data_IF_983844373843
#
_entry.id   IF_983844373843
#
_cell.length_a   1.000
_cell.length_b   1.000
_cell.length_c   1.000
_cell.angle_alpha   90.00
_cell.angle_beta   90.00
_cell.angle_gamma   90.00
#
_symmetry.space_group_name_H-M   'P 1'
#
loop_
_entity.id
_entity.type
_entity.pdbx_description
1 polymer ?
#
# COMPACT_ATOMS: atom_id res chain seq x y z
N UNK A 1 17.37 -0.09 9.48
CA UNK A 1 16.66 -1.74 8.82
C UNK A 1 16.26 -1.73 7.19
N UNK A 2 16.72 -0.41 6.32
CA UNK A 2 16.55 -0.15 5.00
C UNK A 2 17.43 0.57 4.78
N UNK A 3 18.99 0.63 5.21
CA UNK A 3 19.61 1.35 4.41
C UNK A 3 19.80 1.52 3.60
N UNK A 4 19.46 2.75 2.66
CA UNK A 4 20.06 3.02 1.30
C UNK A 4 19.24 2.41 0.73
N UNK A 5 17.84 1.64 0.74
CA UNK A 5 17.28 1.27 -0.22
C UNK A 5 16.22 2.58 -0.66
N UNK A 6 15.89 2.06 -2.01
CA UNK A 6 14.82 3.19 -2.97
C UNK A 6 13.73 2.38 -3.29
N UNK A 7 12.58 2.93 -2.28
CA UNK A 7 11.53 2.63 -1.79
C UNK A 7 10.36 3.50 -2.74
N UNK A 8 9.29 2.88 -3.36
CA UNK A 8 7.86 3.81 -3.88
C UNK A 8 6.48 3.06 -3.76
N UNK A 9 6.28 4.53 -3.09
CA UNK A 9 4.91 4.24 -2.02
C UNK A 9 3.78 5.10 -2.84
N UNK A 10 2.69 4.26 -3.47
CA UNK A 10 1.45 4.85 -4.28
C UNK A 10 0.85 4.77 -2.50
N UNK A 11 -0.01 6.02 -3.02
CA UNK A 11 -1.48 6.78 -2.09
C UNK A 11 -0.17 7.27 -0.67
N UNK A 12 1.05 7.54 -1.10
CA UNK A 12 1.92 7.97 0.27
C UNK A 12 1.94 9.78 0.89
N UNK A 13 0.28 10.21 0.66
CA UNK A 13 0.40 11.62 0.77
C UNK A 13 -0.52 11.81 2.47
N UNK A 14 -1.01 10.85 2.58
CA UNK A 14 -1.86 10.73 3.77
C UNK A 14 -2.55 9.19 4.66
N UNK A 15 -2.81 9.22 5.63
CA UNK A 15 -3.19 7.52 6.38
C UNK A 15 -1.67 6.90 6.16
N UNK A 16 -1.97 5.51 5.87
CA UNK A 16 -1.52 4.02 6.30
C UNK A 16 0.22 4.56 5.34
N UNK A 17 -0.37 4.76 3.91
CA UNK A 17 0.69 5.21 2.89
C UNK A 17 1.92 6.36 3.99
N UNK A 18 1.51 7.55 4.26
CA UNK A 18 2.03 8.27 4.59
C UNK A 18 3.25 7.96 6.09
N UNK A 19 2.39 7.40 6.61
CA UNK A 19 2.88 6.74 8.15
C UNK A 19 4.26 5.28 7.77
N UNK A 20 3.82 4.72 6.48
CA UNK A 20 5.10 3.99 5.75
C UNK A 20 5.83 4.19 5.15
N UNK A 21 6.01 6.06 4.45
CA UNK A 21 6.84 6.57 3.94
C UNK A 21 7.91 6.78 5.15
N UNK A 22 6.84 7.81 6.16
CA UNK A 22 7.86 7.85 7.13
C UNK A 22 8.11 7.01 7.49
N UNK A 23 7.71 5.54 7.97
CA UNK A 23 8.74 4.68 8.73
C UNK A 23 9.46 4.42 7.68
N UNK A 24 9.60 4.07 7.12
CA UNK A 24 10.92 3.93 6.10
C UNK A 24 11.86 5.00 5.82
N UNK A 25 11.29 5.89 6.01
CA UNK A 25 12.42 7.36 6.45
C UNK A 25 13.40 7.27 7.42
N UNK A 26 12.74 6.66 8.53
CA UNK A 26 13.13 6.59 9.59
C UNK A 26 14.20 5.28 9.98
N UNK A 27 14.38 4.39 8.64
CA UNK A 27 15.32 3.38 8.63
C UNK A 27 16.02 3.63 7.71
N UNK A 28 16.43 4.69 7.28
CA UNK A 28 17.24 4.97 6.23
C UNK A 28 17.16 4.16 4.58
N UNK A 29 15.34 4.23 4.61
CA UNK A 29 15.43 4.22 2.92
C UNK A 29 15.34 5.36 2.22
N UNK A 30 15.15 5.80 0.81
CA UNK A 30 15.17 7.01 0.04
C UNK A 30 13.73 6.46 -0.32
N UNK A 31 13.01 7.24 -0.17
CA UNK A 31 11.49 7.29 -1.09
C UNK A 31 10.94 8.13 -1.63
N UNK A 32 10.31 7.69 -2.72
CA UNK A 32 9.53 8.45 -3.83
C UNK A 32 8.38 7.98 -3.49
N UNK A 33 7.26 8.91 -2.93
CA UNK A 33 5.95 9.06 -2.57
C UNK A 33 5.05 9.07 -3.77
N UNK A 34 3.93 8.58 -3.83
CA UNK A 34 2.98 8.88 -5.20
C UNK A 34 1.75 9.09 -4.74
N UNK A 35 0.96 10.38 -5.30
CA UNK A 35 -0.29 11.03 -4.44
C UNK A 35 -1.03 11.55 -5.85
N UNK A 36 -2.04 12.07 -5.25
CA UNK A 36 -2.77 13.09 -6.39
C UNK A 36 -3.74 14.24 -5.42
N UNK A 37 -4.16 14.61 -5.13
CA UNK A 37 -3.15 15.71 -6.77
C UNK A 37 -1.96 16.62 -6.32
N UNK A 38 -1.55 17.07 -7.14
CA UNK A 38 0.25 17.67 -7.08
C UNK A 38 0.43 18.35 -5.72
N UNK A 39 -0.75 19.23 -5.13
CA UNK A 39 -1.07 19.87 -3.89
C UNK A 39 -0.74 19.49 -2.84
N UNK A 40 -1.09 17.93 -2.47
CA UNK A 40 -1.27 17.17 -1.52
C UNK A 40 0.45 16.68 -1.39
N UNK A 41 0.55 15.91 -2.57
CA UNK A 41 2.13 15.41 -2.63
C UNK A 41 2.96 16.81 -2.15
N UNK A 42 3.22 17.80 -2.75
CA UNK A 42 4.36 18.74 -2.68
C UNK A 42 3.96 18.64 -0.66
N UNK A 43 2.70 19.20 -0.43
CA UNK A 43 2.21 19.48 1.46
C UNK A 43 3.20 18.32 1.96
N UNK A 44 3.10 17.18 1.90
CA UNK A 44 3.07 15.42 1.79
C UNK A 44 4.57 15.55 2.30
N UNK A 45 5.57 15.75 1.32
CA UNK A 45 6.80 15.91 0.94
C UNK A 45 7.57 17.10 2.37
N UNK A 46 7.06 18.15 2.06
CA UNK A 46 7.06 18.91 2.51
C UNK A 46 7.13 18.89 4.69
N UNK A 47 6.07 18.53 4.56
CA UNK A 47 6.42 17.67 6.30
C UNK A 47 6.80 16.96 6.63
N UNK A 48 7.34 15.86 5.76
CA UNK A 48 8.77 14.99 5.89
C UNK A 48 9.64 15.86 5.95
N UNK A 49 9.71 16.69 5.63
CA UNK A 49 10.95 17.35 5.35
C UNK A 49 11.53 18.76 6.45
N UNK A 50 10.47 18.79 7.04
CA UNK A 50 10.20 19.72 8.47
C UNK A 50 10.47 18.86 9.48
N UNK A 51 9.88 17.62 9.36
CA UNK A 51 10.17 16.60 10.31
C UNK A 51 11.93 16.23 10.55
N UNK A 52 12.55 15.92 9.91
CA UNK A 52 13.66 16.04 9.63
C UNK A 52 14.73 16.37 8.07
N UNK A 53 15.39 17.03 7.85
CA UNK A 53 15.60 17.96 6.48
C UNK A 53 16.60 16.56 5.83
N UNK A 54 17.36 15.83 6.34
CA UNK A 54 18.04 15.17 5.78
C UNK A 54 17.44 14.20 5.15
N UNK A 55 15.93 13.36 5.12
CA UNK A 55 15.43 12.51 4.78
C UNK A 55 15.63 12.65 2.88
N UNK A 56 15.96 11.66 2.48
CA UNK A 56 16.23 11.53 0.67
C UNK A 56 14.57 11.33 0.45
N UNK A 57 13.56 12.30 0.22
CA UNK A 57 12.36 11.73 0.17
C UNK A 57 11.96 13.19 -1.43
N UNK A 58 11.20 12.57 -2.17
CA UNK A 58 10.74 13.42 -2.98
C UNK A 58 8.93 12.50 -3.62
N UNK A 59 8.92 13.37 -4.15
CA UNK A 59 7.39 13.12 -4.46
C UNK A 59 7.16 12.90 -6.06
N UNK A 60 5.98 12.39 -6.45
CA UNK A 60 5.15 12.72 -7.77
C UNK A 60 3.87 12.28 -7.81
N UNK A 61 3.03 12.63 -9.15
CA UNK A 61 1.81 12.39 -9.26
C UNK A 61 1.28 11.75 -10.40
N UNK A 62 1.74 10.79 -10.97
CA UNK A 62 1.17 9.88 -12.08
C UNK A 62 -0.31 9.60 -12.11
N UNK A 63 -0.77 9.49 -12.72
CA UNK A 63 -1.98 9.20 -12.94
C UNK A 63 -2.24 7.27 -12.81
N UNK A 64 -2.20 6.69 -11.72
CA UNK A 64 -1.85 5.47 -11.12
C UNK A 64 -2.80 4.35 -12.43
N UNK A 65 -3.60 4.86 -12.81
CA UNK A 65 -4.65 4.04 -13.80
C UNK A 65 -3.90 4.09 -15.02
N UNK A 66 -2.91 4.88 -15.59
CA UNK A 66 -2.50 5.41 -16.84
C UNK A 66 -1.31 4.02 -17.27
N UNK A 67 -1.09 3.11 -17.72
CA UNK A 67 0.26 2.60 -17.14
C UNK A 67 1.20 3.12 -18.27
N UNK A 68 0.90 3.85 -19.28
CA UNK A 68 2.41 5.03 -19.77
C UNK A 68 2.90 5.55 -18.58
N UNK A 69 1.50 6.52 -18.16
CA UNK A 69 2.45 7.52 -16.97
C UNK A 69 2.71 6.66 -15.98
N UNK A 70 2.90 5.77 -15.48
CA UNK A 70 3.29 4.90 -14.59
C UNK A 70 4.66 4.28 -15.27
N UNK A 71 4.87 3.50 -16.57
CA UNK A 71 5.99 3.18 -17.30
C UNK A 71 7.18 4.09 -16.98
N UNK A 72 6.42 5.49 -17.55
CA UNK A 72 7.57 6.78 -17.86
C UNK A 72 8.08 7.40 -15.99
N UNK A 73 7.10 7.14 -15.12
CA UNK A 73 7.29 7.77 -13.86
C UNK A 73 8.45 6.60 -12.96
N UNK A 74 8.53 5.40 -13.17
CA UNK A 74 9.30 4.11 -12.86
C UNK A 74 10.72 4.20 -13.30
N UNK A 75 10.42 4.72 -14.70
CA UNK A 75 11.82 4.64 -15.28
C UNK A 75 12.53 6.38 -14.96
N UNK A 76 11.74 7.19 -14.67
CA UNK A 76 12.79 8.31 -14.19
C UNK A 76 13.34 8.02 -12.90
N UNK A 77 12.48 7.10 -12.14
CA UNK A 77 13.28 7.04 -10.60
C UNK A 77 14.47 5.86 -10.85
N UNK A 78 14.49 4.77 -12.04
CA UNK A 78 15.50 3.92 -12.17
C UNK A 78 16.79 5.10 -12.57
N UNK A 79 16.55 5.89 -13.36
CA UNK A 79 17.50 6.64 -14.17
C UNK A 79 18.34 7.37 -13.28
N UNK A 80 17.44 8.10 -11.70
CA UNK A 80 18.01 9.17 -10.87
C UNK A 80 18.56 8.15 -10.04
N UNK A 81 17.99 7.05 -9.46
CA UNK A 81 18.84 6.28 -8.04
C UNK A 81 19.27 4.87 -8.59
N UNK A 82 19.42 4.55 -10.02
CA UNK A 82 20.24 3.29 -10.33
C UNK A 82 19.18 2.30 -9.94
N UNK A 83 18.36 1.61 -9.28
CA UNK A 83 17.62 0.98 -8.72
C UNK A 83 16.01 1.18 -7.79
N UNK A 84 15.55 -0.18 -7.86
CA UNK A 84 14.09 -0.01 -7.03
C UNK A 84 13.94 -1.35 -6.39
N UNK A 85 14.32 -0.93 -4.94
CA UNK A 85 14.57 -1.90 -4.06
C UNK A 85 12.79 -2.67 -3.55
N UNK A 86 12.37 -1.03 -3.71
CA UNK A 86 10.81 -1.80 -2.55
C UNK A 86 9.34 -0.92 -3.49
N UNK A 87 8.89 -1.79 -3.70
CA UNK A 87 7.10 -1.03 -4.53
C UNK A 87 6.27 -1.55 -3.35
N UNK A 88 5.45 -0.44 -2.70
CA UNK A 88 4.20 -0.34 -1.72
C UNK A 88 3.26 -0.11 -3.06
N UNK A 89 2.39 -0.78 -2.98
CA UNK A 89 1.04 -0.33 -3.96
C UNK A 89 0.11 -0.16 -2.41
N UNK A 90 -0.27 0.98 -1.80
CA UNK A 90 -1.01 1.37 -1.11
C UNK A 90 -2.32 2.22 -1.37
N UNK A 91 -1.92 2.90 -2.75
CA UNK A 91 -3.21 3.45 -3.46
C UNK A 91 -4.44 2.70 -3.35
N UNK A 92 -5.50 3.28 -2.98
CA UNK A 92 -6.68 2.58 -3.20
C UNK A 92 -8.01 3.26 -2.52
N UNK A 93 -8.98 3.05 -3.26
CA UNK A 93 -10.23 3.68 -2.48
C UNK A 93 -11.31 2.32 -1.75
N UNK A 94 -11.96 3.06 -0.97
CA UNK A 94 -12.58 1.91 0.10
C UNK A 94 -14.42 2.34 -0.64
N UNK A 95 -15.36 1.45 -0.10
CA UNK A 95 -16.65 1.78 -1.13
C UNK A 95 -17.63 0.51 0.05
N UNK A 96 -18.88 1.40 0.23
CA UNK A 96 -19.52 1.00 1.16
C UNK A 96 -20.88 1.09 0.58
N UNK A 97 -21.50 1.49 -0.94
CA UNK A 97 -22.52 1.68 -1.32
C UNK A 97 -23.10 0.49 -1.87
N UNK A 98 -24.48 0.32 -1.32
CA UNK A 98 -25.73 -0.43 -1.22
C UNK A 98 -26.28 -1.26 -2.75
N UNK A 99 -26.02 -2.29 -2.67
CA UNK A 99 -26.02 -3.28 -4.02
C UNK A 99 -27.33 -2.65 -4.86
N UNK A 100 -28.51 -2.16 -4.69
CA UNK A 100 -29.71 -1.54 -4.62
C UNK A 100 -29.06 0.32 -5.82
N UNK A 101 -28.10 0.29 -5.52
CA UNK A 101 -27.65 1.55 -5.72
C UNK A 101 -26.63 1.50 -7.09
N UNK A 102 -25.96 0.22 -6.60
CA UNK A 102 -24.86 -0.36 -7.74
C UNK A 102 -24.62 -0.16 -8.67
N UNK A 103 -23.72 0.17 -9.89
CA UNK A 103 -23.72 0.37 -11.31
C UNK A 103 -22.58 -0.52 -11.59
N UNK A 104 -22.73 -1.11 -12.96
CA UNK A 104 -21.54 -1.92 -13.37
C UNK A 104 -20.02 -0.56 -13.53
N UNK A 105 -20.47 0.45 -13.92
CA UNK A 105 -19.35 1.30 -13.82
C UNK A 105 -18.50 1.57 -12.18
N UNK A 106 -19.45 1.77 -11.46
CA UNK A 106 -19.25 2.20 -10.30
C UNK A 106 -18.24 1.11 -10.15
N UNK A 107 -18.76 -0.37 -10.06
CA UNK A 107 -17.43 -1.43 -9.95
C UNK A 107 -16.22 -1.40 -10.34
N UNK A 108 -16.28 -1.03 -11.94
CA UNK A 108 -15.05 -1.02 -13.04
C UNK A 108 -14.27 0.13 -12.31
N UNK A 109 -14.78 1.11 -11.76
CA UNK A 109 -13.84 1.96 -11.28
C UNK A 109 -13.21 1.48 -10.47
N UNK A 110 -14.14 1.16 -8.92
CA UNK A 110 -13.22 0.46 -7.33
C UNK A 110 -12.08 -0.59 -8.57
N UNK A 111 -12.01 -1.25 -9.20
CA UNK A 111 -11.35 -1.94 -9.92
C UNK A 111 -10.29 -1.88 -10.17
N UNK A 112 -10.67 -0.83 -10.97
CA UNK A 112 -9.16 -0.21 -11.91
C UNK A 112 -8.28 0.46 -10.98
N UNK A 113 -8.58 1.11 -9.82
CA UNK A 113 -7.77 1.93 -9.23
C UNK A 113 -7.38 1.24 -8.22
N UNK A 114 -7.60 -0.07 -7.90
CA UNK A 114 -7.31 -1.23 -6.32
C UNK A 114 -6.64 -2.22 -6.84
N UNK A 115 -6.85 -2.08 -8.13
CA UNK A 115 -6.24 -3.46 -9.05
C UNK A 115 -5.17 -3.36 -10.12
N UNK A 116 -6.14 -2.56 -11.35
CA UNK A 116 -5.47 -2.59 -12.02
C UNK A 116 -3.96 -1.84 -11.59
N UNK A 117 -4.32 -0.69 -11.27
CA UNK A 117 -3.46 0.45 -11.08
C UNK A 117 -1.88 -0.36 -10.37
N UNK A 118 -2.12 -1.37 -9.73
CA UNK A 118 -1.57 -1.79 -8.62
C UNK A 118 -0.20 -2.40 -10.14
N UNK A 119 -1.15 -3.05 -10.81
CA UNK A 119 -0.66 -4.15 -12.36
C UNK A 119 0.73 -2.47 -13.00
N UNK A 120 0.44 -1.88 -13.39
CA UNK A 120 0.51 -0.77 -14.06
C UNK A 120 1.91 -0.32 -13.44
N UNK A 121 1.93 -0.01 -11.90
CA UNK A 121 3.14 0.02 -11.44
C UNK A 121 4.00 -1.47 -11.32
N UNK A 122 3.73 -2.56 -10.66
CA UNK A 122 4.19 -3.75 -10.46
C UNK A 122 4.77 -4.24 -11.94
N UNK A 123 4.52 -4.02 -13.14
CA UNK A 123 4.88 -4.58 -14.52
C UNK A 123 6.51 -4.05 -15.00
N UNK A 124 6.65 -2.22 -14.41
CA UNK A 124 7.83 -1.76 -14.70
C UNK A 124 8.72 -2.32 -13.78
N UNK A 125 8.37 -2.10 -12.59
CA UNK A 125 8.95 -2.32 -11.49
C UNK A 125 9.81 -3.08 -11.56
N UNK A 126 8.77 -4.56 -11.66
CA UNK A 126 9.32 -6.17 -11.77
C UNK A 126 10.36 -6.13 -12.49
N UNK A 127 10.11 -5.50 -13.60
CA UNK A 127 11.46 -5.56 -14.85
C UNK A 127 13.00 -5.15 -14.40
N UNK A 128 12.68 -4.01 -13.35
CA UNK A 128 14.09 -3.18 -12.92
C UNK A 128 14.49 -4.40 -11.67
N UNK A 129 13.49 -4.50 -11.42
CA UNK A 129 13.83 -5.87 -9.74
C UNK A 129 15.10 -7.04 -10.43
N UNK A 130 14.58 -7.29 -11.78
CA UNK A 130 14.33 -9.15 -12.02
C UNK A 130 16.01 -8.40 -12.91
N UNK A 131 16.51 -7.11 -13.25
CA UNK A 131 17.81 -7.14 -13.56
C UNK A 131 18.35 -6.75 -13.08
N UNK A 132 18.08 -6.16 -11.81
CA UNK A 132 19.48 -6.10 -10.21
C UNK A 132 19.32 -7.27 -9.98
N UNK A 133 18.73 -7.88 -10.01
CA UNK A 133 18.90 -9.37 -9.18
C UNK A 133 17.87 -9.73 -7.87
N UNK A 134 17.12 -8.70 -7.68
CA UNK A 134 15.99 -9.04 -6.80
C UNK A 134 15.09 -7.51 -6.11
N UNK A 135 14.58 -7.65 -5.25
CA UNK A 135 13.28 -6.61 -4.88
C UNK A 135 12.01 -7.32 -4.12
N UNK A 136 11.53 -6.41 -3.74
CA UNK A 136 10.50 -6.01 -2.69
C UNK A 136 9.68 -5.88 -2.86
N UNK A 137 7.83 -6.37 -3.40
CA UNK A 137 6.60 -6.26 -3.92
C UNK A 137 5.86 -6.16 -2.79
N UNK A 138 5.10 -4.91 -2.29
CA UNK A 138 4.17 -4.93 -0.87
C UNK A 138 3.01 -4.70 -1.56
N UNK A 139 1.53 -5.24 -1.25
CA UNK A 139 0.59 -5.26 -1.19
C UNK A 139 -0.11 -4.66 -0.34
N UNK A 140 -1.26 -3.65 -0.11
CA UNK A 140 -2.58 -3.05 0.83
C UNK A 140 -3.20 -4.36 0.71
N UNK A 141 -3.90 -4.81 1.11
CA UNK A 141 -4.98 -6.13 1.07
C UNK A 141 -6.26 -4.88 2.42
N UNK A 142 -6.87 -6.19 2.99
CA UNK A 142 -7.44 -5.83 3.73
C UNK A 142 -8.24 -6.86 4.88
N UNK A 143 -8.59 -6.63 6.39
CA UNK A 143 -9.44 -7.95 6.54
C UNK A 143 -10.68 -8.12 5.97
N UNK A 144 -11.68 -7.41 5.06
CA UNK A 144 -12.77 -7.69 4.22
C UNK A 144 -12.57 -8.80 2.69
N UNK A 145 -11.02 -8.77 2.63
CA UNK A 145 -10.60 -9.67 1.61
C UNK A 145 -10.86 -11.23 2.00
N UNK A 146 -11.39 -11.08 3.13
CA UNK A 146 -11.42 -12.97 3.74
C UNK A 146 -12.66 -13.07 4.30
N UNK A 147 -13.33 -11.95 5.28
CA UNK A 147 -14.59 -11.98 5.93
C UNK A 147 -15.82 -11.74 4.84
N UNK A 148 -15.44 -10.47 3.54
CA UNK A 148 -16.70 -10.01 2.88
C UNK A 148 -16.75 -8.57 3.79
N UNK A 149 -17.75 -7.59 3.50
CA UNK A 149 -18.51 -6.49 4.19
C UNK A 149 -19.79 -6.22 3.77
N UNK A 150 -21.12 -5.64 4.52
CA UNK A 150 -22.05 -5.68 4.50
C UNK A 150 -22.93 -4.76 3.53
N UNK A 151 -22.07 -3.98 2.28
CA UNK A 151 -21.86 -3.06 1.59
C UNK A 151 -20.93 -2.84 0.80
N UNK A 152 -20.74 -2.24 -0.45
CA UNK A 152 -19.70 -1.77 -1.25
C UNK A 152 -19.30 -3.21 -1.87
N UNK A 153 -19.77 -3.98 -2.67
CA UNK A 153 -19.06 -5.24 -3.29
C UNK A 153 -17.81 -5.46 -3.98
N UNK A 154 -17.57 -4.07 -4.40
CA UNK A 154 -16.54 -4.09 -5.78
C UNK A 154 -14.78 -3.77 -4.52
N UNK A 155 -15.19 -3.55 -3.55
CA UNK A 155 -13.90 -3.04 -2.25
C UNK A 155 -13.77 -4.58 -1.88
N UNK A 156 -14.30 -5.53 -1.15
CA UNK A 156 -13.74 -6.35 -1.11
C UNK A 156 -13.29 -7.33 -1.71
N UNK A 157 -13.96 -7.54 -3.59
CA UNK A 157 -13.66 -8.19 -4.89
C UNK A 157 -12.38 -7.41 -4.70
N UNK A 158 -12.22 -6.61 -4.69
CA UNK A 158 -10.86 -5.68 -5.28
C UNK A 158 -9.94 -6.63 -4.39
N UNK A 159 -10.29 -6.62 -3.03
CA UNK A 159 -8.89 -7.01 -1.88
C UNK A 159 -8.48 -8.28 -1.91
N UNK A 160 -9.96 -9.29 -2.82
CA UNK A 160 -9.52 -10.81 -2.76
C UNK A 160 -8.59 -10.93 -4.18
N UNK A 161 -8.90 -10.18 -5.26
CA UNK A 161 -8.16 -9.91 -5.81
C UNK A 161 -6.36 -9.35 -6.03
N UNK A 162 -6.47 -8.55 -5.11
CA UNK A 162 -5.32 -8.45 -4.28
C UNK A 162 -4.51 -9.32 -3.21
N UNK A 163 -4.76 -10.30 -3.12
CA UNK A 163 -4.60 -11.79 -2.58
C UNK A 163 -3.99 -12.58 -3.98
N UNK A 164 -5.37 -12.88 -4.31
CA UNK A 164 -4.61 -13.86 -5.52
C UNK A 164 -3.52 -12.90 -6.24
N UNK A 165 -3.18 -12.12 -6.48
CA UNK A 165 -2.30 -11.15 -7.41
C UNK A 165 -1.21 -11.50 -6.65
N UNK A 166 -1.28 -11.35 -5.09
CA UNK A 166 0.32 -11.46 -4.33
C UNK A 166 0.60 -13.35 -4.50
N UNK A 167 -0.13 -13.98 -4.22
CA UNK A 167 0.22 -15.24 -4.04
C UNK A 167 0.38 -15.75 -5.62
N UNK A 168 0.49 -14.91 -6.83
CA UNK A 168 0.50 -15.30 -7.93
C UNK A 168 2.20 -14.90 -8.22
N UNK A 169 1.75 -13.87 -7.90
CA UNK A 169 3.37 -13.00 -8.44
C UNK A 169 4.38 -13.68 -8.09
N UNK A 170 3.79 -14.09 -6.50
CA UNK A 170 5.37 -14.39 -5.42
C UNK A 170 5.80 -15.81 -6.03
N UNK A 171 4.87 -16.29 -6.37
CA UNK A 171 5.41 -17.38 -7.35
C UNK A 171 5.93 -17.33 -8.63
N UNK A 172 6.00 -16.24 -9.45
CA UNK A 172 6.46 -16.25 -10.77
C UNK A 172 7.74 -15.01 -10.69
N UNK A 173 7.89 -14.29 -8.96
CA UNK A 173 8.71 -13.32 -9.05
C UNK A 173 9.84 -14.25 -8.41
N UNK A 174 9.80 -15.33 -7.48
CA UNK A 174 10.66 -15.78 -6.57
C UNK A 174 11.69 -16.60 -7.14
N UNK A 175 11.73 -16.46 -8.44
CA UNK A 175 13.27 -17.39 -8.95
C UNK A 175 13.98 -15.72 -9.06
N UNK A 176 13.57 -15.05 -9.53
CA UNK A 176 14.35 -13.72 -9.95
C UNK A 176 14.84 -13.12 -8.43
N UNK A 177 14.18 -13.67 -7.19
CA UNK A 177 15.06 -13.09 -5.97
C UNK A 177 14.15 -11.97 -5.56
N UNK A 178 12.69 -11.72 -6.11
CA UNK A 178 11.69 -10.78 -5.85
C UNK A 178 10.86 -11.39 -4.62
N UNK A 179 10.39 -11.10 -3.74
CA UNK A 179 9.44 -11.36 -2.54
C UNK A 179 8.51 -10.69 -3.05
N UNK A 180 6.80 -11.00 -2.84
CA UNK A 180 5.64 -10.78 -3.49
C UNK A 180 5.36 -10.85 -2.04
N UNK A 181 4.62 -9.58 -1.26
CA UNK A 181 3.88 -9.65 0.02
C UNK A 181 2.28 -8.89 -0.08
N UNK A 182 1.51 -9.25 0.88
CA UNK A 182 0.31 -8.31 1.56
C UNK A 182 0.55 -7.58 3.28
N UNK A 183 -0.03 -6.23 3.60
CA UNK A 183 -0.60 -6.21 4.66
C UNK A 183 -2.08 -6.20 4.76
N UNK A 184 -3.07 -6.71 5.39
CA UNK A 184 -3.83 -7.08 5.39
C UNK A 184 -4.93 -6.41 6.95
N UNK A 185 -4.68 -5.15 6.55
CA UNK A 185 -5.14 -3.98 7.75
C UNK A 185 -6.35 -4.53 8.30
N UNK A 186 -6.90 -4.61 9.53
CA UNK A 186 -8.47 -4.24 9.86
C UNK A 186 -8.76 -2.85 10.10
N UNK A 187 -9.55 -2.61 11.21
CA UNK A 187 -10.19 -1.36 11.54
C UNK A 187 -9.19 -0.55 12.07
N UNK A 188 -8.91 0.47 11.13
CA UNK A 188 -7.15 1.68 11.36
C UNK A 188 -8.01 3.28 11.16
N UNK A 189 -7.19 3.65 12.30
CA UNK A 189 -7.47 4.84 12.68
C UNK A 189 -6.67 5.87 11.19
N UNK A 190 -7.83 6.44 10.52
CA UNK A 190 -7.58 7.25 9.33
C UNK A 190 -8.26 8.66 9.37
N UNK A 191 -8.37 9.76 8.45
CA UNK A 191 -9.12 10.83 8.83
C UNK A 191 -10.32 10.46 8.74
N UNK A 192 -10.74 9.13 7.89
CA UNK A 192 -12.29 9.31 7.71
C UNK A 192 -12.71 8.00 8.87
N UNK A 193 -11.70 7.20 9.09
CA UNK A 193 -12.51 6.78 10.51
C UNK A 193 -12.46 7.64 11.70
N UNK A 194 -11.70 8.94 12.05
CA UNK A 194 -11.44 9.75 13.26
C UNK A 194 -12.26 10.93 13.26
N UNK A 195 -12.94 10.88 11.51
CA UNK A 195 -14.28 11.83 11.54
C UNK A 195 -15.32 11.17 12.27
N UNK A 196 -15.81 9.72 12.08
CA UNK A 196 -16.84 9.07 13.03
C UNK A 196 -17.08 9.24 13.87
N UNK A 197 -18.56 9.61 14.81
CA UNK A 197 -19.12 9.86 15.83
C UNK A 197 -18.54 8.79 16.72
N UNK A 198 -18.05 8.76 18.15
CA UNK A 198 -17.78 7.68 19.19
C UNK A 198 -18.58 6.85 19.54
N UNK A 199 -19.67 7.07 19.26
CA UNK A 199 -21.15 5.77 19.05
C UNK A 199 -21.24 5.10 18.13
N UNK A 200 -20.34 5.31 17.16
CA UNK A 200 -20.06 4.28 15.75
C UNK A 200 -18.83 3.59 15.84
N UNK A 201 -17.83 4.32 16.40
CA UNK A 201 -16.35 3.44 16.72
C UNK A 201 -16.45 2.85 18.35
N UNK A 202 -17.62 3.27 19.31
CA UNK A 202 -17.34 1.99 20.20
C UNK A 202 -17.77 0.66 20.29
N UNK A 203 -18.95 0.33 19.59
CA UNK A 203 -19.30 -1.04 19.29
C UNK A 203 -18.02 -1.84 18.08
N UNK A 204 -17.51 -1.28 17.45
CA UNK A 204 -16.66 -1.51 16.58
C UNK A 204 -14.89 -1.99 17.49
N UNK A 205 -15.16 -1.14 18.22
CA UNK A 205 -13.69 -1.73 18.96
C UNK A 205 -14.06 -2.82 20.30
N UNK A 206 -15.33 -3.43 20.83
CA UNK A 206 -16.20 -4.32 21.51
C UNK A 206 -15.77 -5.24 20.56
N UNK A 207 -15.79 -5.21 19.47
CA UNK A 207 -15.58 -6.57 18.52
C UNK A 207 -14.06 -6.78 18.23
N UNK A 208 -12.77 -6.05 18.49
CA UNK A 208 -11.88 -6.37 18.10
C UNK A 208 -11.09 -6.55 19.99
N UNK A 209 -10.30 -8.21 19.68
CA UNK A 209 -9.92 -8.65 20.73
C UNK A 209 -9.20 -7.64 21.67
N UNK A 210 -7.76 -7.45 20.70
CA UNK A 210 -7.43 -5.99 21.17
C UNK A 210 -7.47 -4.83 21.58
N UNK A 211 -8.90 -4.68 21.87
CA UNK A 211 -9.72 -3.60 22.69
C UNK A 211 -9.43 -2.41 22.16
N UNK A 212 -8.39 -1.81 20.91
CA UNK A 212 -8.54 -0.42 20.51
C UNK A 212 -8.86 -1.07 18.90
N UNK A 213 -8.53 0.20 17.90
CA UNK A 213 -8.49 0.27 16.47
C UNK A 213 -7.21 0.53 16.36
N UNK A 214 -6.67 0.07 15.14
CA UNK A 214 -5.12 0.15 14.41
C UNK A 214 -4.79 1.33 14.71
N UNK A 215 -3.40 1.93 14.32
CA UNK A 215 -2.71 2.91 14.52
C UNK A 215 -2.50 2.89 12.90
N UNK A 216 -2.48 3.81 12.17
CA UNK A 216 -1.70 3.69 10.95
C UNK A 216 0.14 3.06 11.12
N UNK A 217 0.55 3.93 12.35
CA UNK A 217 2.12 2.92 12.92
C UNK A 217 1.66 1.41 12.98
N UNK A 218 0.75 1.04 13.21
CA UNK A 218 0.70 -0.44 13.48
C UNK A 218 1.22 -1.60 12.36
N UNK A 219 0.23 -0.67 10.97
CA UNK A 219 0.21 -1.27 9.89
C UNK A 219 1.98 -0.73 9.22
N UNK A 220 2.74 0.20 9.04
CA UNK A 220 3.48 0.64 8.56
C UNK A 220 4.44 -0.08 9.26
N UNK A 221 4.35 -0.56 10.50
CA UNK A 221 5.54 -1.30 11.09
C UNK A 221 5.65 -2.88 10.33
N UNK A 222 4.61 -3.51 10.35
CA UNK A 222 4.41 -4.69 9.47
C UNK A 222 5.02 -4.35 7.66
N UNK A 223 4.93 -3.09 7.40
CA UNK A 223 5.27 -2.96 6.11
C UNK A 223 7.04 -2.97 6.07
N UNK A 224 7.33 -2.34 7.40
CA UNK A 224 8.69 -2.03 7.47
C UNK A 224 9.08 -3.83 8.04
N UNK A 225 8.55 -4.36 8.70
CA UNK A 225 9.46 -5.59 8.58
C UNK A 225 9.38 -6.37 7.26
N UNK A 226 8.07 -6.62 6.75
CA UNK A 226 7.88 -7.49 5.47
C UNK A 226 9.36 -6.95 4.42
N UNK A 227 9.22 -5.35 4.49
CA UNK A 227 10.42 -4.77 3.24
C UNK A 227 11.76 -5.29 3.66
N UNK A 228 12.03 -6.05 4.90
CA UNK A 228 13.31 -5.37 5.58
C UNK A 228 13.71 -7.14 5.31
N UNK A 229 15.19 -6.90 5.32
CA UNK A 229 16.18 -8.24 5.62
C UNK A 229 15.61 -9.62 6.67
N UNK A 230 14.63 -8.86 7.21
CA UNK A 230 13.98 -10.12 8.25
C UNK A 230 13.14 -10.98 8.04
N UNK A 231 12.31 -10.63 6.65
CA UNK A 231 11.60 -11.08 5.48
C UNK A 231 12.30 -11.91 4.64
N UNK A 232 13.52 -12.18 4.57
CA UNK A 232 13.85 -12.42 3.34
C UNK A 232 13.19 -13.78 3.02
N UNK A 233 12.85 -14.86 3.78
CA UNK A 233 12.28 -16.02 3.34
C UNK A 233 10.79 -15.90 3.31
N UNK A 234 10.28 -15.02 3.46
CA UNK A 234 8.50 -14.22 3.17
C UNK A 234 8.52 -14.10 2.06
N UNK A 235 7.58 -14.93 1.55
CA UNK A 235 6.86 -14.55 -0.05
C UNK A 235 5.57 -15.64 -0.18
N UNK A 236 4.63 -14.37 -0.69
CA UNK A 236 3.14 -15.24 -0.65
C UNK A 236 2.31 -15.26 0.61
N UNK A 237 3.08 -13.74 1.68
CA UNK A 237 2.13 -14.35 2.87
C UNK A 237 1.20 -12.87 2.60
N UNK A 238 -0.05 -13.29 3.18
CA UNK A 238 -1.06 -12.35 3.58
C UNK A 238 -1.09 -11.80 4.77
N UNK A 239 0.06 -10.80 5.69
CA UNK A 239 -0.43 -10.37 6.87
C UNK A 239 -1.51 -9.94 7.66
N UNK A 240 -1.83 -10.30 8.27
CA UNK A 240 -2.96 -9.77 9.05
C UNK A 240 -2.82 -9.00 10.25
N UNK A 241 -3.03 -7.25 10.00
CA UNK A 241 -2.65 -6.50 10.99
C UNK A 241 -3.67 -5.79 11.67
N UNK A 242 -5.15 -6.79 12.39
CA UNK A 242 -6.53 -6.56 12.64
C UNK A 242 -6.36 -6.57 14.07
N UNK A 243 -6.04 -6.55 14.80
CA UNK A 243 -6.07 -7.12 16.32
C UNK A 243 -7.07 -8.34 16.96
N UNK A 244 -6.71 -9.16 16.01
CA UNK A 244 -7.37 -10.21 15.55
C UNK A 244 -8.92 -10.48 15.55
N UNK A 245 -9.85 -8.94 14.61
CA UNK A 245 -10.94 -8.57 14.29
C UNK A 245 -11.56 -9.60 13.94
N UNK A 246 -10.55 -10.45 12.38
CA UNK A 246 -11.16 -11.53 12.52
C UNK A 246 -11.44 -13.30 12.72
N UNK A 247 -10.75 -13.42 13.20
CA UNK A 247 -10.76 -14.62 14.11
C UNK A 247 -11.74 -15.01 15.07
#
# INVERSE_FOLDING_TARGET
MLQNKIAVVTGGTRGIGYAIVQKFLQNGAKVVLFGSPEETVVKAVASLKEENPDWDVSGAWPKLTDAAAMADEIAKIKEKYGRIDILVNNAGVSDSTPLDKYTAEHFANVMDLNVNAMMNGILPAAAIMKEQGGGCILNTSSMVSICGQPGGVAYPSSKYAVNGLTWSLARELGPFHIRVNAVAPGITRTDMVAALPKEMIDPLISHIPLRRIGEAEDIANAFLFLASDMASYITGEILSVDGAMRT
#
